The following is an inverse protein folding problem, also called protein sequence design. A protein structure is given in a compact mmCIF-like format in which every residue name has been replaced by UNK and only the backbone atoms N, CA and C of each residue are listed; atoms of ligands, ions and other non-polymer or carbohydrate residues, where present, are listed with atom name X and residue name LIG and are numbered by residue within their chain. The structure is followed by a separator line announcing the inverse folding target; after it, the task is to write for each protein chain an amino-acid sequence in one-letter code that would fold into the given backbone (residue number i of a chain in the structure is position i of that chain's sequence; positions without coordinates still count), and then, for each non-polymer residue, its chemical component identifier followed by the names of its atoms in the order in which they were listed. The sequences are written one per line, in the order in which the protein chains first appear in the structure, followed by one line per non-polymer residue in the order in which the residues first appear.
data_IF_404379716069
#
_entry.id   IF_404379716069
#
_cell.length_a   1.000
_cell.length_b   1.000
_cell.length_c   1.000
_cell.angle_alpha   90.00
_cell.angle_beta   90.00
_cell.angle_gamma   90.00
#
_symmetry.space_group_name_H-M   'P 1'
#
loop_
_entity.id
_entity.type
_entity.pdbx_description
1 polymer ?
#
# COMPACT_ATOMS: atom_id res chain seq x y z
N UNK A 1 -7.22 -2.47 9.68
CA UNK A 1 -7.31 -2.97 8.80
C UNK A 1 -5.43 -2.46 9.30
N UNK A 2 -4.28 -3.92 8.98
CA UNK A 2 -3.10 -3.67 9.28
C UNK A 2 -2.05 -3.66 7.57
N UNK A 3 -1.58 -2.42 7.47
CA UNK A 3 -0.78 -2.00 6.06
C UNK A 3 0.41 -2.01 6.41
N UNK A 4 1.19 -2.94 5.25
CA UNK A 4 2.58 -2.87 5.35
C UNK A 4 2.94 -2.81 3.78
N UNK A 5 3.93 -1.45 3.78
CA UNK A 5 4.49 -1.60 2.40
C UNK A 5 5.90 -1.29 2.30
N UNK A 6 6.42 -2.03 1.17
CA UNK A 6 7.64 -2.32 1.02
C UNK A 6 8.31 -2.41 -0.49
N UNK A 7 9.45 -1.64 -0.38
CA UNK A 7 10.04 -1.74 -1.91
C UNK A 7 10.85 -2.69 -2.69
N UNK A 8 10.76 -2.95 -3.36
CA UNK A 8 11.61 -4.42 -4.24
C UNK A 8 12.63 -3.39 -4.98
N UNK A 9 13.92 -3.30 -4.54
CA UNK A 9 14.68 -3.08 -4.99
C UNK A 9 14.71 -1.11 -5.10
N UNK A 10 13.76 -0.59 -4.06
CA UNK A 10 13.60 0.65 -4.25
C UNK A 10 13.73 0.83 -2.75
N UNK A 11 13.97 2.65 -2.30
CA UNK A 11 13.31 3.05 -1.14
C UNK A 11 12.09 3.56 -1.00
N UNK A 12 11.33 3.55 -0.36
CA UNK A 12 10.08 3.88 -0.63
C UNK A 12 9.88 4.97 0.59
N UNK A 13 9.27 6.40 0.17
CA UNK A 13 9.05 7.94 -0.05
C UNK A 13 8.02 7.45 0.77
N UNK A 14 8.10 8.76 1.84
CA UNK A 14 6.54 9.07 2.43
C UNK A 14 5.65 9.47 1.16
N UNK A 15 5.85 10.70 0.27
CA UNK A 15 4.65 10.56 -0.90
C UNK A 15 4.14 9.26 -1.62
N UNK A 16 4.96 8.47 -1.41
CA UNK A 16 4.96 6.79 -2.22
C UNK A 16 3.64 6.38 -0.89
N UNK A 17 4.31 6.31 0.54
CA UNK A 17 3.40 5.55 1.64
C UNK A 17 2.10 6.42 1.48
N UNK A 18 1.59 7.66 1.54
CA UNK A 18 0.79 8.69 1.45
C UNK A 18 -0.28 8.07 0.00
N UNK A 19 0.25 8.03 -0.89
CA UNK A 19 -0.45 7.76 -2.36
C UNK A 19 -1.04 6.35 -2.56
N UNK A 20 -0.29 5.24 -2.01
CA UNK A 20 -0.63 3.48 -1.82
C UNK A 20 -2.00 3.64 -0.56
N UNK A 21 -1.86 4.86 0.63
CA UNK A 21 -3.21 5.12 1.57
C UNK A 21 -4.47 5.34 1.25
N UNK A 22 -3.83 6.80 0.30
CA UNK A 22 -4.85 7.13 -0.23
C UNK A 22 -5.73 6.15 -1.20
N UNK A 23 -5.02 5.30 -1.71
CA UNK A 23 -5.94 4.20 -2.65
C UNK A 23 -6.56 3.24 -1.73
N UNK A 24 -5.56 2.93 -1.06
CA UNK A 24 -6.22 1.88 -0.23
C UNK A 24 -7.68 2.00 0.48
N UNK A 25 -7.78 3.63 1.07
CA UNK A 25 -9.41 3.87 1.45
C UNK A 25 -10.52 3.40 0.52
N UNK A 26 -10.69 3.60 -0.84
CA UNK A 26 -11.06 2.90 -1.73
C UNK A 26 -11.66 1.56 -1.11
N UNK A 27 -10.69 0.46 -0.53
CA UNK A 27 -10.98 -0.98 -1.10
C UNK A 27 -11.60 -1.15 0.39
N UNK A 28 -10.96 -0.38 1.89
CA UNK A 28 -11.90 -0.39 3.14
C UNK A 28 -13.38 0.25 2.94
N UNK A 29 -13.89 0.39 1.86
CA UNK A 29 -15.07 0.89 1.71
C UNK A 29 -16.01 -0.36 1.11
N UNK A 30 -15.33 -1.23 0.80
CA UNK A 30 -15.58 -2.51 0.16
C UNK A 30 -15.91 -3.54 0.95
N UNK A 31 -14.68 -3.82 1.87
CA UNK A 31 -14.36 -4.82 2.27
C UNK A 31 -14.09 -4.88 3.91
N UNK A 32 -15.05 -5.00 4.74
CA UNK A 32 -15.13 -4.64 6.26
C UNK A 32 -14.25 -5.97 6.82
N UNK A 33 -13.72 -6.90 6.03
CA UNK A 33 -13.40 -8.03 6.68
C UNK A 33 -11.67 -8.19 5.99
N UNK A 34 -10.81 -7.26 6.28
CA UNK A 34 -9.29 -6.94 5.73
C UNK A 34 -8.94 -6.61 7.19
N UNK A 35 -8.07 -7.98 7.50
CA UNK A 35 -7.37 -7.64 8.40
C UNK A 35 -5.73 -7.27 8.15
N UNK A 36 -4.95 -7.78 6.78
CA UNK A 36 -4.03 -7.07 6.47
C UNK A 36 -3.81 -6.90 5.16
N UNK A 37 -2.87 -6.00 4.94
CA UNK A 37 -2.18 -5.73 3.19
C UNK A 37 -0.79 -5.61 2.91
N UNK A 38 -0.43 -6.65 2.16
CA UNK A 38 0.71 -6.27 1.99
C UNK A 38 1.22 -5.61 0.62
N UNK A 39 1.80 -4.83 0.69
CA UNK A 39 2.26 -3.56 -0.74
C UNK A 39 3.79 -3.49 -1.05
N UNK A 40 3.85 -4.06 -2.18
CA UNK A 40 5.90 -4.24 -2.87
C UNK A 40 5.38 -3.27 -4.30
N UNK A 41 5.86 -1.88 -3.83
CA UNK A 41 6.38 -1.22 -4.88
C UNK A 41 8.11 -1.71 -5.78
N UNK A 42 7.76 -2.36 -6.92
CA UNK A 42 8.84 -2.77 -7.62
C UNK A 42 8.72 -1.28 -9.04
N UNK A 43 9.72 -0.92 -9.67
CA UNK A 43 10.27 -0.48 -10.59
C UNK A 43 10.08 -1.25 -11.74
N UNK A 44 9.28 -1.45 -12.82
CA UNK A 44 8.90 -1.93 -14.11
C UNK A 44 9.37 -1.15 -15.46
N UNK A 45 10.55 -1.79 -16.21
CA UNK A 45 10.57 -1.38 -17.86
C UNK A 45 9.90 -1.28 -18.57
#
# INVERSE_FOLDING_TARGET
MNVSISGHHISVTDAMNTAVREKLEKIERHFDQIQSIQVILSLDN
#
